data_IF_010548149591
#
_entry.id   IF_010548149591
#
_cell.length_a   1.000
_cell.length_b   1.000
_cell.length_c   1.000
_cell.angle_alpha   90.00
_cell.angle_beta   90.00
_cell.angle_gamma   90.00
#
_symmetry.space_group_name_H-M   'P 1'
#
loop_
_entity.id
_entity.type
_entity.pdbx_description
1 polymer ?
#
# COMPACT_ATOMS: atom_id res chain seq x y z
N UNK A 1 23.34 9.36 17.10
CA UNK A 1 22.18 9.38 16.21
C UNK A 1 22.01 7.90 15.88
N UNK A 2 23.27 7.29 14.84
CA UNK A 2 23.60 5.87 14.64
C UNK A 2 23.61 4.56 16.50
N UNK A 3 24.36 5.37 17.16
CA UNK A 3 24.26 4.79 18.56
C UNK A 3 23.51 4.37 19.09
N UNK A 4 22.68 5.87 19.35
CA UNK A 4 21.18 5.50 20.22
C UNK A 4 20.53 4.68 19.15
N UNK A 5 20.31 4.49 18.01
CA UNK A 5 19.17 3.80 17.31
C UNK A 5 19.44 2.26 17.92
N UNK A 6 20.77 2.04 17.16
CA UNK A 6 21.40 0.60 18.10
C UNK A 6 20.53 0.30 19.68
N UNK A 7 21.03 0.99 20.57
CA UNK A 7 20.80 0.74 21.82
C UNK A 7 19.16 0.59 22.17
N UNK A 8 18.14 1.52 21.49
CA UNK A 8 17.11 1.29 21.42
C UNK A 8 16.17 0.16 20.91
N UNK A 9 16.49 -0.21 19.47
CA UNK A 9 16.90 -1.41 18.42
C UNK A 9 16.85 -2.82 19.46
N UNK A 10 18.28 -2.95 19.46
CA UNK A 10 18.31 -4.19 20.91
C UNK A 10 18.02 -4.34 21.88
N UNK A 11 17.29 -3.04 22.71
CA UNK A 11 16.18 -3.36 23.78
C UNK A 11 15.43 -3.79 23.60
N UNK A 12 14.52 -3.67 22.09
CA UNK A 12 13.63 -4.32 21.46
C UNK A 12 13.74 -5.69 21.16
N UNK A 13 14.54 -6.35 21.37
CA UNK A 13 15.14 -7.56 20.21
C UNK A 13 15.97 -7.70 19.42
N UNK A 14 16.35 -6.56 18.54
CA UNK A 14 16.25 -6.60 17.45
C UNK A 14 18.10 -6.61 17.15
N UNK A 15 18.24 -7.80 16.40
CA UNK A 15 20.05 -8.16 16.01
C UNK A 15 20.52 -6.91 15.02
N UNK A 16 21.84 -6.32 15.37
CA UNK A 16 22.20 -5.59 15.07
C UNK A 16 22.77 -5.67 13.31
N UNK A 17 22.43 -7.02 13.00
CA UNK A 17 22.53 -7.12 11.29
C UNK A 17 21.06 -7.38 11.00
N UNK A 18 20.02 -7.24 11.56
CA UNK A 18 18.50 -6.42 11.11
C UNK A 18 18.52 -5.42 11.39
N UNK A 19 19.35 -4.36 11.35
CA UNK A 19 19.12 -2.94 11.41
C UNK A 19 19.30 -2.57 10.51
N UNK A 20 18.52 -1.58 9.57
CA UNK A 20 18.48 -0.98 8.43
C UNK A 20 18.27 0.76 8.79
N UNK A 21 19.28 1.47 7.84
CA UNK A 21 19.90 2.75 7.97
C UNK A 21 19.39 4.05 6.83
N UNK A 22 18.78 4.47 7.09
CA UNK A 22 18.48 5.54 6.10
C UNK A 22 18.64 6.96 6.69
N UNK A 23 19.65 7.50 6.37
CA UNK A 23 19.58 8.96 6.78
C UNK A 23 19.19 9.61 5.60
N UNK A 24 18.81 10.89 5.97
CA UNK A 24 18.66 11.87 4.95
C UNK A 24 18.89 13.40 5.87
N UNK A 25 18.82 14.38 4.18
CA UNK A 25 19.18 16.11 4.78
C UNK A 25 17.90 16.88 4.32
N UNK A 26 17.47 17.57 5.25
CA UNK A 26 16.34 18.47 4.90
C UNK A 26 17.14 19.75 4.28
N UNK A 27 17.32 19.75 3.16
CA UNK A 27 18.04 20.44 1.90
C UNK A 27 17.32 21.93 1.45
N UNK A 28 17.69 22.86 1.13
CA UNK A 28 17.59 24.12 0.20
C UNK A 28 18.64 24.88 -0.22
N UNK A 29 18.11 25.80 -1.34
CA UNK A 29 18.73 26.53 -1.76
C UNK A 29 19.02 27.91 -1.13
N UNK A 30 19.51 28.55 -0.76
CA UNK A 30 20.26 29.80 -0.05
C UNK A 30 18.90 30.46 -0.79
N UNK A 31 18.51 31.62 0.12
CA UNK A 31 17.59 32.14 0.08
C UNK A 31 16.21 31.47 -0.27
N UNK A 32 15.77 30.58 -0.42
CA UNK A 32 14.42 30.07 -0.22
C UNK A 32 14.14 29.32 1.04
N UNK A 33 12.94 29.48 1.30
CA UNK A 33 12.30 29.28 2.62
C UNK A 33 11.79 27.80 2.92
N UNK A 34 11.38 26.97 1.79
CA UNK A 34 11.36 25.81 1.60
C UNK A 34 12.31 24.51 1.75
N UNK A 35 12.30 23.38 2.64
CA UNK A 35 13.15 22.80 2.24
C UNK A 35 12.69 21.52 1.68
N UNK A 36 13.60 20.59 0.79
CA UNK A 36 13.25 19.23 0.15
C UNK A 36 13.98 18.32 1.00
N UNK A 37 13.17 17.43 1.64
CA UNK A 37 13.86 16.12 2.22
C UNK A 37 14.31 14.97 1.06
N UNK A 38 15.71 14.92 1.47
CA UNK A 38 16.44 13.81 0.61
C UNK A 38 17.06 13.32 1.57
N UNK A 39 16.65 11.60 1.12
CA UNK A 39 17.34 10.29 1.56
C UNK A 39 18.49 10.07 0.89
N UNK A 40 19.61 10.34 1.56
CA UNK A 40 21.07 9.72 1.16
C UNK A 40 21.66 8.44 1.40
N UNK A 41 22.49 8.04 0.71
CA UNK A 41 23.25 7.23 1.18
C UNK A 41 24.17 7.45 2.25
N UNK A 42 24.35 6.35 3.30
CA UNK A 42 25.60 6.17 4.25
C UNK A 42 26.69 6.57 4.27
N UNK A 43 27.22 5.81 2.71
CA UNK A 43 28.07 6.63 2.84
C UNK A 43 29.09 8.02 1.63
N UNK A 44 27.53 8.25 1.15
CA UNK A 44 27.62 9.97 0.54
C UNK A 44 27.62 10.59 2.03
N UNK A 45 26.89 10.42 3.13
CA UNK A 45 26.97 10.84 4.32
C UNK A 45 28.20 11.22 4.77
N UNK A 46 28.85 9.88 4.95
CA UNK A 46 30.09 9.51 5.87
C UNK A 46 31.64 10.30 5.36
N UNK A 47 31.48 10.02 3.89
CA UNK A 47 32.04 10.46 2.85
C UNK A 47 32.31 12.03 2.99
N UNK A 48 31.33 12.90 3.12
CA UNK A 48 30.69 14.02 2.80
C UNK A 48 30.60 14.46 0.92
N UNK A 49 29.74 13.45 0.44
CA UNK A 49 29.97 13.96 -0.86
C UNK A 49 29.24 14.35 -1.69
N UNK A 50 29.74 16.00 -1.29
CA UNK A 50 28.77 17.42 -1.56
C UNK A 50 28.27 17.27 -3.08
N UNK A 51 29.13 16.60 -4.22
CA UNK A 51 28.48 16.50 -5.41
C UNK A 51 27.54 16.19 -5.64
N UNK A 52 27.39 14.54 -5.12
CA UNK A 52 26.19 13.56 -5.27
C UNK A 52 25.39 13.59 -4.56
N UNK A 53 25.21 14.66 -3.20
CA UNK A 53 24.42 15.43 -2.94
C UNK A 53 23.52 16.47 -3.17
N UNK A 54 24.40 16.75 -4.00
CA UNK A 54 23.62 18.40 -4.55
C UNK A 54 23.06 17.79 -6.08
N UNK A 55 23.66 16.89 -6.96
CA UNK A 55 22.88 16.27 -8.00
C UNK A 55 21.69 15.56 -7.81
N UNK A 56 21.46 14.87 -6.92
CA UNK A 56 19.87 14.13 -5.74
C UNK A 56 19.28 15.24 -5.66
N UNK A 57 19.97 16.12 -4.78
CA UNK A 57 18.80 17.30 -5.05
C UNK A 57 18.46 18.24 -5.81
N UNK A 58 19.32 18.76 -6.85
CA UNK A 58 18.47 19.19 -8.00
C UNK A 58 17.89 18.18 -8.72
N UNK A 59 17.76 17.50 -8.74
CA UNK A 59 16.93 16.03 -9.51
C UNK A 59 15.33 16.47 -8.68
N UNK A 60 15.41 16.03 -7.30
CA UNK A 60 14.32 16.54 -6.19
C UNK A 60 13.34 17.48 -6.08
N UNK A 61 14.48 18.20 -6.30
CA UNK A 61 13.79 19.57 -6.39
C UNK A 61 13.10 20.16 -7.53
N UNK A 62 13.36 19.45 -8.62
CA UNK A 62 12.78 19.62 -10.19
C UNK A 62 11.33 19.00 -10.17
N UNK A 63 11.94 17.25 -9.32
CA UNK A 63 10.57 16.44 -9.42
C UNK A 63 9.45 16.78 -8.72
N UNK A 64 9.67 17.82 -7.38
CA UNK A 64 8.88 18.33 -6.56
C UNK A 64 8.03 19.58 -7.09
N UNK A 65 9.03 20.72 -7.82
CA UNK A 65 8.60 22.03 -8.04
C UNK A 65 8.78 22.17 -9.50
N UNK A 66 9.10 21.10 -10.25
CA UNK A 66 9.48 21.83 -11.76
C UNK A 66 10.22 22.56 -12.36
N UNK A 67 11.26 22.59 -11.10
CA UNK A 67 12.64 23.63 -12.02
C UNK A 67 13.79 22.80 -10.61
N UNK A 68 15.03 23.06 -11.30
CA UNK A 68 16.10 23.42 -10.27
C UNK A 68 17.10 24.66 -10.65
N UNK A 69 17.87 24.76 -9.84
CA UNK A 69 18.75 26.09 -10.51
C UNK A 69 20.26 26.01 -10.42
N UNK A 70 20.29 24.35 -10.85
CA UNK A 70 21.89 24.07 -10.64
C UNK A 70 22.83 24.67 -11.89
N UNK A 71 22.40 25.17 -12.59
CA UNK A 71 23.01 25.85 -13.74
C UNK A 71 23.13 27.79 -13.32
N UNK A 72 22.35 28.15 -12.36
CA UNK A 72 22.53 29.50 -11.67
C UNK A 72 23.48 29.13 -10.71
N UNK A 73 24.78 28.17 -10.50
CA UNK A 73 25.34 28.49 -9.18
C UNK A 73 24.85 28.45 -7.43
N UNK A 74 23.72 28.67 -7.22
CA UNK A 74 22.73 28.51 -6.12
C UNK A 74 23.84 27.85 -5.35
N UNK A 75 24.02 27.74 -4.29
CA UNK A 75 24.58 27.17 -2.70
C UNK A 75 23.67 26.67 -2.17
N UNK A 76 23.76 25.03 -1.96
CA UNK A 76 22.92 24.85 -0.80
C UNK A 76 23.16 24.62 0.60
N UNK A 77 21.84 24.65 1.25
CA UNK A 77 21.90 24.56 2.81
C UNK A 77 21.74 23.36 3.16
N UNK A 78 22.12 22.55 4.37
CA UNK A 78 21.61 21.55 5.27
C UNK A 78 20.92 22.09 6.60
N UNK A 79 19.45 22.07 6.32
CA UNK A 79 19.26 22.87 7.76
C UNK A 79 18.63 21.74 8.75
N UNK A 80 18.77 20.47 8.35
CA UNK A 80 18.39 19.36 9.40
C UNK A 80 19.06 18.05 8.63
N UNK A 81 19.75 17.22 9.46
CA UNK A 81 20.31 15.87 9.43
C UNK A 81 19.65 14.71 10.20
N UNK A 82 19.34 13.74 9.37
CA UNK A 82 18.10 12.73 10.00
C UNK A 82 18.21 11.33 10.01
N UNK A 83 18.26 10.56 10.51
CA UNK A 83 18.35 9.19 10.65
C UNK A 83 17.23 8.20 11.41
N UNK A 84 16.63 7.70 10.04
CA UNK A 84 15.50 6.68 10.31
C UNK A 84 15.89 5.13 10.60
N UNK A 85 16.30 4.51 11.67
CA UNK A 85 16.75 3.34 11.84
C UNK A 85 15.68 2.26 12.17
N UNK A 86 15.41 1.20 11.01
CA UNK A 86 14.68 0.22 10.61
C UNK A 86 14.93 -1.19 11.38
N UNK A 87 14.05 -1.80 12.16
CA UNK A 87 14.31 -3.31 12.38
C UNK A 87 13.74 -4.25 11.99
N UNK A 88 14.53 -4.75 10.74
CA UNK A 88 13.63 -5.85 10.06
C UNK A 88 13.53 -6.86 10.86
N UNK A 89 11.75 -6.92 10.67
CA UNK A 89 11.72 -8.66 11.55
C UNK A 89 11.00 -9.36 10.64
N UNK A 90 10.68 -10.38 10.98
CA UNK A 90 10.22 -11.71 10.23
C UNK A 90 8.52 -11.20 9.86
N UNK A 91 8.37 -10.89 8.68
CA UNK A 91 6.66 -10.94 7.78
C UNK A 91 6.36 -12.42 8.56
N UNK A 92 4.82 -11.77 9.10
CA UNK A 92 4.23 -12.92 9.08
C UNK A 92 3.77 -13.52 7.55
N UNK A 93 3.83 -14.52 7.48
CA UNK A 93 3.46 -15.24 5.94
C UNK A 93 2.11 -14.94 5.83
N UNK A 94 2.54 -14.04 4.11
CA UNK A 94 0.41 -13.75 3.57
C UNK A 94 0.01 -14.82 3.40
N UNK A 95 -1.15 -14.52 4.31
CA UNK A 95 -2.50 -15.92 3.39
C UNK A 95 -2.55 -16.09 2.42
N UNK A 96 -2.37 -14.88 1.49
CA UNK A 96 -2.43 -14.75 0.21
C UNK A 96 -1.64 -16.37 -0.57
N UNK A 97 -2.81 -17.46 -0.66
CA UNK A 97 -2.63 -18.77 -1.31
C UNK A 97 -2.33 -19.59 -0.26
N UNK A 98 -2.99 -19.93 0.79
CA UNK A 98 -2.98 -20.55 1.91
C UNK A 98 -4.62 -21.25 0.88
N UNK A 99 -4.34 -22.88 0.89
CA UNK A 99 -5.84 -23.24 -0.03
C UNK A 99 -6.54 -23.70 1.40
N UNK A 100 -6.94 -22.63 1.77
CA UNK A 100 -8.04 -23.22 3.16
C UNK A 100 -9.47 -24.46 2.25
N UNK A 101 -9.80 -25.22 2.48
CA UNK A 101 -10.67 -25.65 1.81
C UNK A 101 -12.44 -24.99 1.90
N UNK A 102 -12.88 -23.79 0.87
CA UNK A 102 -13.58 -23.28 0.31
C UNK A 102 -14.88 -23.95 -0.18
N UNK A 103 -16.06 -22.76 -0.83
CA UNK A 103 -16.45 -23.66 -1.49
C UNK A 103 -15.94 -23.49 -3.38
N UNK A 104 -16.34 -24.64 -3.86
CA UNK A 104 -16.02 -24.85 -5.07
C UNK A 104 -17.41 -24.84 -5.70
N UNK A 105 -18.03 -23.71 -5.53
CA UNK A 105 -19.12 -23.08 -6.74
C UNK A 105 -19.74 -22.28 -5.72
N UNK A 106 -20.55 -20.90 -6.29
CA UNK A 106 -20.91 -19.96 -5.68
C UNK A 106 -22.53 -20.33 -5.04
N UNK A 107 -22.99 -21.67 -5.34
CA UNK A 107 -24.46 -22.41 -4.96
C UNK A 107 -23.52 -23.18 -3.61
N UNK A 108 -22.66 -23.71 -3.41
CA UNK A 108 -22.36 -23.97 -2.01
C UNK A 108 -22.14 -23.10 -0.96
N UNK A 109 -21.60 -21.76 -1.03
CA UNK A 109 -21.86 -20.56 -0.74
C UNK A 109 -23.15 -20.03 -0.42
N UNK A 110 -23.72 -20.46 -1.17
CA UNK A 110 -25.33 -19.69 -0.87
C UNK A 110 -26.25 -20.30 0.17
N UNK A 111 -26.36 -19.14 1.19
CA UNK A 111 -27.13 -19.50 2.74
C UNK A 111 -28.55 -19.67 2.64
N UNK A 112 -29.63 -18.74 1.82
CA UNK A 112 -30.69 -18.42 1.16
C UNK A 112 -30.25 -16.92 0.50
N UNK A 113 -32.03 -16.77 0.60
CA UNK A 113 -32.54 -15.12 0.18
C UNK A 113 -32.95 -14.26 1.34
N UNK A 114 -32.90 -13.19 1.39
CA UNK A 114 -33.64 -12.57 2.29
C UNK A 114 -34.00 -11.18 1.80
N UNK A 115 -35.09 -10.16 2.15
CA UNK A 115 -35.47 -9.08 1.81
C UNK A 115 -34.44 -8.10 2.18
N UNK A 116 -33.79 -7.01 1.37
CA UNK A 116 -32.67 -6.00 1.19
C UNK A 116 -33.75 -4.81 0.60
N UNK A 117 -33.50 -3.40 0.96
CA UNK A 117 -33.48 -2.23 0.34
C UNK A 117 -32.25 -1.68 -0.27
N UNK A 118 -33.34 -1.85 -1.85
CA UNK A 118 -32.21 -1.34 -2.99
C UNK A 118 -31.74 0.07 -3.19
N UNK A 119 -31.11 0.89 -2.79
CA UNK A 119 -31.53 2.46 -3.00
C UNK A 119 -30.99 2.67 -4.86
N UNK A 120 -29.96 1.48 -5.33
CA UNK A 120 -30.03 1.96 -6.61
C UNK A 120 -31.47 2.24 -7.51
N UNK A 121 -32.60 1.41 -6.99
CA UNK A 121 -33.73 0.94 -7.37
C UNK A 121 -35.00 1.60 -6.47
N UNK A 122 -34.85 2.26 -5.15
CA UNK A 122 -35.50 2.48 -4.35
C UNK A 122 -36.74 1.61 -4.22
N UNK A 123 -36.35 0.07 -3.77
CA UNK A 123 -37.15 -0.91 -3.44
C UNK A 123 -36.44 -1.82 -2.87
N UNK A 124 -37.55 -2.77 -2.21
CA UNK A 124 -37.17 -3.74 -1.30
C UNK A 124 -36.90 -5.40 -2.41
N UNK A 125 -36.01 -5.53 -2.82
CA UNK A 125 -35.43 -6.91 -3.32
C UNK A 125 -35.03 -8.25 -2.36
N UNK A 126 -35.97 -9.34 -3.04
CA UNK A 126 -35.08 -10.57 -2.32
C UNK A 126 -33.90 -10.77 -3.00
N UNK A 127 -32.91 -10.53 -2.31
CA UNK A 127 -30.61 -10.51 -2.51
C UNK A 127 -30.11 -12.36 -1.93
N UNK A 128 -29.53 -12.45 -2.70
CA UNK A 128 -28.92 -13.86 -2.33
C UNK A 128 -28.11 -13.39 -1.41
N UNK A 129 -27.72 -14.50 0.02
CA UNK A 129 -27.01 -13.78 1.25
C UNK A 129 -26.12 -15.05 0.57
N UNK A 130 -24.76 -14.80 0.54
CA UNK A 130 -23.84 -15.44 0.78
C UNK A 130 -22.64 -15.94 2.16
N UNK A 131 -22.08 -17.02 1.95
CA UNK A 131 -21.33 -17.28 3.40
C UNK A 131 -19.81 -16.60 3.00
N UNK A 132 -19.56 -15.43 3.23
CA UNK A 132 -18.38 -15.06 3.10
C UNK A 132 -16.89 -16.06 3.46
N UNK A 133 -17.51 -16.86 5.00
CA UNK A 133 -16.72 -17.32 5.50
C UNK A 133 -15.49 -18.68 4.75
N UNK A 134 -16.41 -18.90 3.51
CA UNK A 134 -16.02 -20.02 2.09
C UNK A 134 -15.73 -19.31 1.24
N UNK A 135 -15.96 -17.77 1.20
CA UNK A 135 -15.36 -17.82 -0.40
C UNK A 135 -13.58 -17.32 -1.24
N UNK A 136 -12.70 -18.76 -0.48
CA UNK A 136 -11.61 -17.82 -0.43
C UNK A 136 -11.31 -18.13 -2.49
N UNK A 137 -12.04 -19.08 -3.11
CA UNK A 137 -12.00 -18.98 -4.43
C UNK A 137 -11.78 -17.99 -5.53
N UNK A 138 -11.60 -17.49 -6.48
CA UNK A 138 -11.96 -16.37 -7.51
C UNK A 138 -13.39 -16.96 -7.89
N UNK A 139 -14.78 -16.11 -6.89
CA UNK A 139 -15.69 -16.48 -7.90
C UNK A 139 -16.04 -14.69 -8.49
N UNK A 140 -17.06 -14.25 -8.96
CA UNK A 140 -17.59 -13.45 -9.33
C UNK A 140 -19.08 -13.45 -8.62
N UNK A 141 -19.38 -12.23 -7.54
CA UNK A 141 -20.57 -12.20 -7.33
C UNK A 141 -21.62 -10.93 -7.73
N UNK A 142 -22.59 -11.31 -8.58
CA UNK A 142 -23.24 -9.82 -9.29
C UNK A 142 -24.31 -9.22 -8.18
N UNK A 143 -24.32 -8.25 -8.34
CA UNK A 143 -25.39 -7.32 -6.94
C UNK A 143 -26.84 -7.19 -7.82
N UNK A 144 -27.88 -6.52 -6.84
CA UNK A 144 -27.51 -7.21 -5.73
C UNK A 144 -27.87 -8.26 -4.70
N UNK A 145 -26.53 -8.16 -4.04
CA UNK A 145 -26.35 -9.26 -2.86
C UNK A 145 -25.78 -8.97 -1.36
N UNK A 146 -25.46 -10.29 -0.75
CA UNK A 146 -24.67 -10.02 0.73
C UNK A 146 -24.17 -11.08 0.65
N UNK A 147 -22.81 -10.38 1.18
CA UNK A 147 -22.27 -11.51 1.72
C UNK A 147 -22.09 -11.53 3.45
N UNK A 148 -22.11 -12.35 3.84
CA UNK A 148 -21.72 -12.47 5.49
C UNK A 148 -20.83 -13.40 6.07
N UNK A 149 -20.19 -13.01 6.51
CA UNK A 149 -19.33 -13.45 7.66
C UNK A 149 -19.20 -13.33 9.02
N UNK A 150 -18.51 -13.91 10.01
CA UNK A 150 -18.24 -13.79 11.08
C UNK A 150 -18.36 -12.48 12.19
N UNK A 151 -17.76 -11.84 10.86
CA UNK A 151 -17.13 -10.43 12.07
C UNK A 151 -17.85 -8.77 11.30
N UNK A 152 -18.21 -9.51 9.58
CA UNK A 152 -18.89 -8.42 8.66
C UNK A 152 -20.19 -8.85 7.96
N UNK A 153 -20.74 -7.93 7.26
CA UNK A 153 -21.56 -8.13 6.28
C UNK A 153 -21.48 -7.32 4.93
N UNK A 154 -21.32 -7.56 3.77
CA UNK A 154 -21.19 -6.92 2.69
C UNK A 154 -22.25 -6.76 1.92
N UNK A 155 -22.32 -5.95 1.58
CA UNK A 155 -23.63 -5.14 0.79
C UNK A 155 -23.18 -4.94 -0.73
N UNK A 156 -23.57 -5.89 -1.81
CA UNK A 156 -23.30 -5.54 -3.33
C UNK A 156 -24.29 -4.79 -3.46
N UNK A 157 -24.25 -3.47 -4.22
CA UNK A 157 -25.68 -3.23 -4.51
C UNK A 157 -26.06 -3.43 -5.89
N UNK A 158 -26.92 -2.71 -6.51
CA UNK A 158 -27.58 -2.97 -7.51
C UNK A 158 -26.81 -2.80 -8.68
N UNK A 159 -25.59 -2.04 -8.48
CA UNK A 159 -24.83 -1.04 -9.70
C UNK A 159 -23.00 -1.58 -9.14
N UNK A 160 -22.95 -2.82 -8.18
CA UNK A 160 -22.00 -3.61 -8.22
C UNK A 160 -21.91 -4.98 -8.24
N UNK A 161 -20.87 -4.92 -8.86
CA UNK A 161 -20.21 -6.31 -8.55
C UNK A 161 -19.17 -6.42 -7.51
N UNK A 162 -18.81 -7.91 -7.03
CA UNK A 162 -17.48 -8.66 -6.02
C UNK A 162 -17.06 -9.46 -6.76
N UNK A 163 -15.60 -9.28 -6.76
CA UNK A 163 -14.34 -10.23 -7.13
C UNK A 163 -14.15 -11.24 -5.60
N UNK A 164 -14.35 -12.32 -5.56
CA UNK A 164 -13.39 -12.67 -4.36
C UNK A 164 -12.40 -13.47 -4.84
N UNK A 165 -11.29 -14.30 -3.24
CA UNK A 165 -10.21 -15.15 -3.63
C UNK A 165 -9.28 -14.08 -3.68
N UNK A 166 -8.96 -12.61 -4.20
CA UNK A 166 -7.65 -11.98 -4.57
C UNK A 166 -6.88 -11.30 -3.12
N UNK A 167 -6.35 -12.43 -2.47
CA UNK A 167 -5.19 -12.15 -1.47
C UNK A 167 -6.32 -12.50 -0.43
N UNK A 168 -7.34 -13.14 -0.04
CA UNK A 168 -7.98 -13.06 0.80
C UNK A 168 -9.56 -12.46 0.91
N UNK A 169 -9.72 -10.86 -0.04
CA UNK A 169 -9.81 -9.80 -0.02
C UNK A 169 -11.20 -10.06 -0.88
N UNK A 170 -12.27 -9.41 -0.70
CA UNK A 170 -13.51 -9.12 -1.45
C UNK A 170 -13.11 -7.52 -1.95
N UNK A 171 -13.08 -7.77 -3.06
CA UNK A 171 -12.99 -6.39 -4.27
C UNK A 171 -14.50 -6.01 -4.86
N UNK A 172 -15.28 -5.45 -4.27
CA UNK A 172 -16.12 -4.38 -4.73
C UNK A 172 -16.14 -3.29 -5.43
N UNK A 173 -17.11 -3.47 -7.05
CA UNK A 173 -16.31 -2.44 -7.84
C UNK A 173 -17.74 -2.03 -8.45
N UNK A 174 -18.15 -0.99 -9.18
CA UNK A 174 -19.27 -0.42 -9.88
C UNK A 174 -19.29 -1.05 -11.46
N UNK A 175 -20.12 -1.75 -11.49
CA UNK A 175 -20.17 -3.01 -13.04
C UNK A 175 -20.06 -1.76 -14.18
N UNK A 176 -20.27 -0.62 -14.62
CA UNK A 176 -20.31 0.61 -15.52
C UNK A 176 -19.43 0.82 -15.67
N UNK A 177 -18.73 1.40 -14.67
CA UNK A 177 -16.89 2.25 -14.87
C UNK A 177 -16.18 0.74 -14.90
N UNK A 178 -16.28 0.02 -14.62
CA UNK A 178 -15.25 -1.74 -14.35
C UNK A 178 -16.34 -2.52 -15.54
N UNK A 179 -16.45 -2.68 -16.28
CA UNK A 179 -17.64 -3.63 -16.86
C UNK A 179 -17.28 -4.75 -17.43
N UNK A 180 -15.58 -5.10 -17.75
CA UNK A 180 -14.98 -6.05 -17.47
C UNK A 180 -14.62 -6.79 -16.60
N UNK A 181 -15.42 -6.34 -15.21
CA UNK A 181 -14.26 -6.72 -14.20
C UNK A 181 -13.12 -6.08 -13.84
N UNK A 182 -12.15 -6.78 -12.69
CA UNK A 182 -10.92 -5.78 -12.04
C UNK A 182 -10.38 -6.78 -13.45
N UNK A 183 -9.26 -5.92 -14.19
CA UNK A 183 -8.74 -6.32 -15.09
C UNK A 183 -7.12 -7.05 -13.94
N UNK A 184 -6.94 -8.02 -14.18
CA UNK A 184 -5.66 -8.67 -13.63
C UNK A 184 -4.24 -7.20 -13.58
N UNK A 185 -4.14 -6.39 -13.06
CA UNK A 185 -2.81 -5.85 -12.93
C UNK A 185 -1.85 -6.60 -12.59
N UNK A 186 -0.76 -6.87 -13.82
CA UNK A 186 0.21 -7.85 -13.65
C UNK A 186 1.29 -6.81 -12.74
N UNK A 187 0.62 -7.25 -11.23
CA UNK A 187 2.20 -6.45 -10.74
C UNK A 187 3.29 -7.69 -9.85
N UNK A 188 3.47 -8.79 -10.80
CA UNK A 188 4.54 -9.46 -10.87
C UNK A 188 5.29 -9.58 -12.06
N UNK A 189 5.92 -8.61 -12.32
CA UNK A 189 6.93 -8.43 -13.42
C UNK A 189 7.90 -7.22 -12.99
N UNK A 190 7.72 -6.15 -12.14
CA UNK A 190 8.57 -5.46 -11.48
C UNK A 190 9.07 -5.94 -10.53
N UNK A 191 10.10 -6.88 -10.03
CA UNK A 191 11.25 -7.04 -9.24
C UNK A 191 11.74 -5.62 -8.85
N UNK A 192 11.43 -4.73 -8.20
CA UNK A 192 12.30 -3.87 -7.77
C UNK A 192 12.81 -3.87 -6.83
N UNK A 193 13.43 -5.31 -5.91
CA UNK A 193 14.56 -5.16 -4.97
C UNK A 193 16.09 -5.14 -5.36
#
# INVERSE_FOLDING_TARGET
>A
MKDEAIRTLTEEGISKEKIEYYPSLDLRYIGQFHEVPLEVSMKDITALNAVSIKEAFHKEHNRKYGYELKNEGTELEIINVRLRAVGVTEKPQSLSGIKIKGAESLEQALKGRRPAYIPETDSMQEVPVYNGDILFNNFKIEGPALIEQINTTIFIGASYNCETGIGGCFVVYNKFLMPNGLKKINILQNGII
#
